data_IF_132345574260
#
_entry.id   IF_132345574260
#
_cell.length_a   1.000
_cell.length_b   1.000
_cell.length_c   1.000
_cell.angle_alpha   90.00
_cell.angle_beta   90.00
_cell.angle_gamma   90.00
#
_symmetry.space_group_name_H-M   'P 1'
#
loop_
_entity.id
_entity.type
_entity.pdbx_description
1 polymer ?
#
# COMPACT_ATOMS: atom_id res chain seq x y z
N UNK A 1 -17.90 -24.96 35.43
CA UNK A 1 -18.25 -25.35 34.32
C UNK A 1 -18.83 -23.94 33.58
N UNK A 2 -20.18 -23.51 33.83
CA UNK A 2 -20.70 -22.22 33.17
C UNK A 2 -20.08 -21.27 33.15
N UNK A 3 -18.74 -20.77 34.05
CA UNK A 3 -18.03 -19.42 34.32
C UNK A 3 -17.00 -20.02 32.82
N UNK A 4 -16.39 -21.10 33.10
CA UNK A 4 -15.69 -21.18 31.94
C UNK A 4 -15.67 -20.97 30.49
N UNK A 5 -16.91 -21.81 30.31
CA UNK A 5 -17.92 -21.24 29.11
C UNK A 5 -18.22 -19.80 28.56
N UNK A 6 -18.50 -19.33 29.43
CA UNK A 6 -18.65 -18.22 29.47
C UNK A 6 -17.54 -17.04 29.24
N UNK A 7 -16.32 -17.14 29.54
CA UNK A 7 -14.89 -16.45 29.24
C UNK A 7 -14.24 -16.84 28.05
N UNK A 8 -14.49 -18.41 27.59
CA UNK A 8 -14.19 -18.77 26.12
C UNK A 8 -15.00 -18.28 24.96
N UNK A 9 -16.55 -18.27 25.31
CA UNK A 9 -17.48 -17.08 24.51
C UNK A 9 -16.98 -15.93 24.32
N UNK A 10 -16.72 -15.34 25.37
CA UNK A 10 -15.69 -13.90 25.26
C UNK A 10 -14.27 -13.74 24.45
N UNK A 11 -13.91 -14.58 24.82
CA UNK A 11 -12.58 -14.44 24.03
C UNK A 11 -12.76 -15.19 22.47
N UNK A 12 -13.31 -16.04 22.00
CA UNK A 12 -13.95 -16.11 20.47
C UNK A 12 -14.48 -14.56 20.12
N UNK A 13 -15.47 -14.28 20.91
CA UNK A 13 -16.13 -13.21 20.41
C UNK A 13 -14.92 -11.77 20.29
N UNK A 14 -13.78 -11.76 21.15
CA UNK A 14 -12.48 -10.91 20.63
C UNK A 14 -12.03 -11.02 19.50
N UNK A 15 -11.84 -11.97 19.36
CA UNK A 15 -10.98 -12.72 18.56
C UNK A 15 -11.86 -12.60 17.03
N UNK A 16 -13.02 -12.68 16.85
CA UNK A 16 -13.75 -12.17 15.90
C UNK A 16 -13.86 -10.97 15.43
N UNK A 17 -13.76 -9.97 16.71
CA UNK A 17 -13.71 -8.58 16.58
C UNK A 17 -12.39 -8.12 15.79
N UNK A 18 -11.02 -8.46 16.39
CA UNK A 18 -9.99 -8.25 15.80
C UNK A 18 -9.54 -9.00 14.98
N UNK A 19 -10.56 -9.91 14.15
CA UNK A 19 -10.26 -10.08 12.49
C UNK A 19 -10.83 -9.10 12.02
N UNK A 20 -11.97 -8.52 12.39
CA UNK A 20 -12.77 -8.39 11.26
C UNK A 20 -12.09 -6.48 11.20
N UNK A 21 -11.89 -6.02 12.98
CA UNK A 21 -10.88 -4.89 12.57
C UNK A 21 -9.62 -4.41 11.45
N UNK A 22 -8.96 -5.97 11.83
CA UNK A 22 -7.96 -5.95 11.21
C UNK A 22 -7.62 -6.45 9.56
N UNK A 23 -8.83 -6.82 9.41
CA UNK A 23 -9.06 -7.41 7.53
C UNK A 23 -9.33 -5.73 7.10
N UNK A 24 -10.78 -5.44 7.59
CA UNK A 24 -10.94 -3.87 6.95
C UNK A 24 -9.89 -2.89 7.17
N UNK A 25 -8.76 -2.51 8.20
CA UNK A 25 -7.66 -1.84 7.79
C UNK A 25 -6.52 -2.55 7.08
N UNK A 26 -6.38 -3.65 6.25
CA UNK A 26 -5.45 -4.41 5.85
C UNK A 26 -6.34 -3.70 3.93
N UNK A 27 -7.56 -4.10 4.31
CA UNK A 27 -8.55 -3.79 2.79
C UNK A 27 -8.19 -2.05 2.57
N UNK A 28 -8.42 -1.57 3.49
CA UNK A 28 -7.92 0.32 3.18
C UNK A 28 -6.93 0.17 3.06
N UNK A 29 -5.60 0.09 3.00
CA UNK A 29 -4.60 0.33 2.96
C UNK A 29 -3.94 -0.29 1.53
N UNK A 30 -4.74 -1.63 1.24
CA UNK A 30 -4.35 -2.45 -0.38
C UNK A 30 -4.86 -1.66 -1.22
N UNK A 31 -6.43 -0.95 -0.58
CA UNK A 31 -6.69 0.00 -1.78
C UNK A 31 -6.48 1.51 -1.92
N UNK A 32 -6.11 2.19 -0.58
CA UNK A 32 -4.96 2.86 -0.83
C UNK A 32 -3.91 3.12 -1.72
N UNK A 33 -2.86 2.09 -1.68
CA UNK A 33 -1.94 1.56 -2.56
C UNK A 33 -1.95 1.44 -4.14
N UNK A 34 -3.08 0.83 -4.14
CA UNK A 34 -3.66 0.73 -5.43
C UNK A 34 -3.97 2.15 -6.05
N UNK A 35 -4.84 2.80 -5.81
CA UNK A 35 -4.82 4.13 -6.17
C UNK A 35 -3.37 5.20 -6.39
N UNK A 36 -2.83 4.62 -5.37
CA UNK A 36 -1.20 5.20 -5.51
C UNK A 36 -0.64 5.30 -6.62
N UNK A 37 -0.70 3.71 -6.37
CA UNK A 37 -0.01 3.22 -8.28
C UNK A 37 -0.46 3.47 -9.53
N UNK A 38 -1.84 4.07 -9.49
CA UNK A 38 -2.73 4.18 -10.91
C UNK A 38 -2.36 5.91 -11.00
N UNK A 39 -2.26 6.55 -9.94
CA UNK A 39 -1.67 7.77 -9.94
C UNK A 39 -0.52 8.35 -10.22
N UNK A 40 0.97 7.65 -9.93
CA UNK A 40 1.93 6.92 -10.24
C UNK A 40 2.52 7.02 -11.87
N UNK A 41 1.71 5.62 -12.14
CA UNK A 41 1.67 5.38 -13.43
C UNK A 41 1.17 6.19 -14.27
N UNK A 42 0.50 7.15 -14.02
CA UNK A 42 -0.73 8.66 -14.72
C UNK A 42 0.78 9.33 -15.04
N UNK A 43 1.21 9.63 -13.80
CA UNK A 43 2.07 10.72 -13.85
C UNK A 43 3.26 10.18 -14.63
N UNK A 44 3.76 9.22 -14.85
CA UNK A 44 4.95 8.54 -15.39
C UNK A 44 4.33 8.34 -16.99
N UNK A 45 3.14 8.59 -17.47
CA UNK A 45 2.63 7.99 -18.72
C UNK A 45 2.98 9.61 -19.20
N UNK A 46 2.43 10.46 -18.68
CA UNK A 46 2.66 12.13 -18.78
C UNK A 46 3.91 12.47 -19.46
N UNK A 47 4.82 11.93 -18.45
CA UNK A 47 6.46 12.08 -18.46
C UNK A 47 6.68 11.65 -19.66
N UNK A 48 6.52 10.33 -19.60
CA UNK A 48 6.85 9.52 -21.23
C UNK A 48 6.77 10.16 -22.42
N UNK A 49 5.28 10.41 -22.63
CA UNK A 49 5.01 11.32 -23.57
C UNK A 49 5.27 12.78 -23.56
N UNK A 50 5.70 13.93 -22.70
CA UNK A 50 6.24 14.85 -22.89
C UNK A 50 7.96 14.60 -23.32
N UNK A 51 8.80 13.93 -22.92
CA UNK A 51 9.86 13.20 -23.05
C UNK A 51 10.17 12.92 -24.63
N UNK A 52 9.58 12.40 -24.92
CA UNK A 52 9.38 12.01 -26.91
C UNK A 52 9.11 12.97 -27.66
N UNK A 53 8.16 14.13 -26.90
CA UNK A 53 7.65 15.50 -27.95
C UNK A 53 8.99 16.31 -27.48
N UNK A 54 9.86 16.16 -26.79
CA UNK A 54 11.55 16.72 -26.10
C UNK A 54 10.94 18.43 -25.61
N UNK A 55 11.33 17.82 -23.95
CA UNK A 55 11.40 18.60 -22.91
C UNK A 55 12.38 19.97 -23.11
N UNK A 56 12.49 21.22 -22.83
CA UNK A 56 13.51 21.99 -22.07
C UNK A 56 13.93 21.43 -20.38
N UNK A 57 15.16 21.96 -20.32
CA UNK A 57 15.92 21.49 -19.18
C UNK A 57 14.77 22.23 -17.90
N UNK A 58 14.24 23.36 -17.48
CA UNK A 58 13.09 23.87 -17.04
C UNK A 58 11.99 22.95 -16.64
N UNK A 59 11.29 21.96 -18.09
CA UNK A 59 10.42 21.70 -17.95
C UNK A 59 10.37 20.12 -17.61
N UNK A 60 11.61 19.69 -17.99
CA UNK A 60 11.85 18.29 -17.23
C UNK A 60 12.42 18.58 -16.14
N UNK A 61 13.19 19.21 -15.40
CA UNK A 61 13.22 19.71 -13.81
C UNK A 61 11.90 19.61 -12.62
N UNK A 62 10.56 19.90 -13.67
CA UNK A 62 9.05 19.88 -12.72
C UNK A 62 8.67 18.96 -13.20
N UNK A 63 8.67 18.15 -14.07
CA UNK A 63 8.42 16.73 -14.27
C UNK A 63 8.87 15.43 -13.74
N UNK A 64 10.32 16.19 -13.68
CA UNK A 64 11.44 14.49 -12.55
C UNK A 64 10.66 15.12 -10.78
N UNK A 65 10.48 16.16 -10.62
CA UNK A 65 10.01 16.68 -9.34
C UNK A 65 8.35 16.08 -8.99
N UNK A 66 7.76 16.65 -9.86
CA UNK A 66 6.25 15.50 -10.07
C UNK A 66 6.18 14.09 -9.98
N UNK A 67 6.85 13.51 -10.58
CA UNK A 67 7.26 12.20 -11.04
C UNK A 67 7.52 11.41 -9.52
N UNK A 68 8.53 12.31 -8.94
CA UNK A 68 9.31 11.82 -7.54
C UNK A 68 8.03 12.21 -6.67
N UNK A 69 7.71 12.64 -6.46
CA UNK A 69 6.07 13.16 -5.52
C UNK A 69 5.37 11.64 -5.92
N UNK A 70 5.35 11.91 -6.73
CA UNK A 70 3.99 10.46 -6.73
C UNK A 70 4.92 9.42 -6.51
N UNK A 71 5.83 8.97 -6.68
CA UNK A 71 6.81 7.45 -6.43
C UNK A 71 6.91 7.58 -4.71
N UNK A 72 7.20 8.89 -4.02
CA UNK A 72 7.07 8.79 -2.78
C UNK A 72 5.83 8.73 -2.27
N UNK A 73 4.78 9.19 -2.60
CA UNK A 73 3.51 9.03 -2.19
C UNK A 73 2.80 7.40 -2.55
N UNK A 74 3.07 7.09 -3.65
CA UNK A 74 3.26 5.25 -3.94
C UNK A 74 3.93 4.41 -2.12
N UNK A 75 5.39 4.76 -2.13
CA UNK A 75 5.97 4.05 -1.63
C UNK A 75 5.63 4.61 0.01
N UNK A 76 4.59 5.43 0.26
CA UNK A 76 4.35 6.23 1.66
C UNK A 76 3.02 4.89 1.53
N UNK A 77 2.25 4.87 0.82
CA UNK A 77 0.94 3.98 1.06
C UNK A 77 1.87 2.44 1.04
N UNK A 78 2.74 1.94 0.45
CA UNK A 78 3.30 0.86 -0.51
C UNK A 78 3.45 0.14 1.30
N UNK A 79 4.45 1.64 1.63
CA UNK A 79 4.80 0.43 2.95
C UNK A 79 3.87 0.25 4.70
N UNK A 80 3.31 1.36 4.57
CA UNK A 80 1.73 1.26 5.52
C UNK A 80 1.39 -0.11 5.21
N UNK A 81 0.46 -0.03 3.95
CA UNK A 81 0.20 -1.77 3.60
C UNK A 81 1.78 -3.07 4.08
N UNK A 82 2.78 -2.63 3.81
CA UNK A 82 3.78 -3.92 4.27
C UNK A 82 3.80 -3.99 5.62
N UNK A 83 3.93 -2.76 6.69
CA UNK A 83 4.17 -3.11 7.71
C UNK A 83 2.58 -3.52 8.43
N UNK A 84 1.29 -3.50 7.71
CA UNK A 84 0.37 -3.93 8.38
C UNK A 84 0.14 -5.23 8.37
N UNK A 85 0.55 -5.91 7.04
CA UNK A 85 0.92 -7.47 6.84
C UNK A 85 1.95 -7.95 7.48
N UNK A 86 2.96 -7.32 7.78
CA UNK A 86 3.69 -8.36 8.12
C UNK A 86 3.53 -8.41 10.07
N UNK A 87 2.89 -6.93 10.50
CA UNK A 87 2.96 -7.12 12.08
C UNK A 87 1.69 -7.84 12.35
N UNK A 88 1.42 -8.28 13.95
CA UNK A 88 0.26 -8.84 14.61
C UNK A 88 -0.59 -7.80 14.82
N UNK A 89 -2.33 -8.72 14.74
CA UNK A 89 -2.33 -9.31 14.20
C UNK A 89 -2.51 -9.61 12.65
N UNK A 90 -2.29 -8.35 11.74
CA UNK A 90 -2.18 -8.63 10.11
C UNK A 90 -1.34 -9.62 9.71
N UNK A 91 -0.75 -10.08 10.23
CA UNK A 91 0.65 -11.16 9.60
C UNK A 91 -0.38 -12.37 9.51
N UNK A 92 -1.06 -13.00 10.66
CA UNK A 92 -1.91 -13.91 10.47
C UNK A 92 -2.45 -14.03 9.12
N UNK A 93 -3.73 -12.56 9.22
CA UNK A 93 -4.43 -12.64 8.21
C UNK A 93 -4.46 -12.55 6.89
N UNK A 94 -2.53 -11.87 6.58
CA UNK A 94 -2.15 -11.69 5.32
C UNK A 94 -2.12 -13.30 4.96
N UNK A 95 -1.07 -14.43 6.07
CA UNK A 95 -1.34 -15.51 5.81
C UNK A 95 -2.21 -16.67 5.19
N UNK A 96 -3.30 -16.21 6.05
CA UNK A 96 -4.88 -16.89 5.48
C UNK A 96 -5.01 -16.17 4.06
N UNK A 97 -5.19 -15.23 3.69
CA UNK A 97 -5.26 -14.69 2.22
C UNK A 97 -4.18 -14.45 1.50
N UNK A 98 -2.96 -15.17 1.61
CA UNK A 98 -1.96 -14.96 0.51
C UNK A 98 -1.59 -13.81 -0.09
N UNK A 99 -1.62 -12.68 0.97
CA UNK A 99 -1.78 -11.50 1.05
C UNK A 99 -0.02 -11.07 0.70
N UNK A 100 0.63 -11.03 -0.76
CA UNK A 100 1.45 -10.44 -0.93
C UNK A 100 2.07 -8.96 -0.78
N UNK A 101 3.44 -8.38 -0.21
CA UNK A 101 3.94 -7.48 -0.10
C UNK A 101 3.87 -6.70 -1.35
N UNK A 102 3.76 -5.34 -1.09
CA UNK A 102 3.37 -3.66 -2.19
C UNK A 102 5.03 -4.08 -2.30
N UNK A 103 5.14 -4.03 -3.80
CA UNK A 103 7.07 -3.47 -3.95
C UNK A 103 6.83 -2.33 -3.89
N UNK A 104 8.34 -2.07 -3.64
CA UNK A 104 8.64 -0.41 -3.79
C UNK A 104 9.72 0.48 -4.64
N UNK A 105 9.33 1.28 -5.13
CA UNK A 105 10.24 1.57 -6.46
C UNK A 105 11.20 3.09 -5.60
N UNK A 106 12.58 2.52 -6.47
CA UNK A 106 13.43 3.77 -6.24
C UNK A 106 13.70 4.11 -7.29
N UNK A 107 14.44 5.87 -7.23
CA UNK A 107 14.10 6.77 -8.18
C UNK A 107 14.82 6.40 -9.85
N UNK A 108 15.70 5.06 -9.58
CA UNK A 108 16.46 4.71 -10.58
C UNK A 108 15.84 2.98 -11.46
N UNK A 109 14.65 3.17 -10.55
CA UNK A 109 13.49 2.28 -11.78
C UNK A 109 12.39 2.53 -12.55
N UNK A 110 12.73 3.99 -13.25
CA UNK A 110 12.23 4.57 -13.82
C UNK A 110 12.80 5.26 -15.09
N UNK A 111 14.25 5.05 -14.97
CA UNK A 111 14.96 5.47 -16.24
C UNK A 111 15.43 4.43 -17.25
N UNK A 112 14.26 3.64 -17.23
CA UNK A 112 14.49 2.03 -18.31
C UNK A 112 13.53 2.69 -19.68
#
# INVERSE_FOLDING_TARGET
>A
MAFIAVIVGLIILAAIVVYVVSYNGIAGLRKQTEEALATMESVRRAYEEKQAKGMTEEEKKKEDQDLEYAVRYFNGCARSYNQRIETFPGNLIADMLHLPPAKLYAGNDFEQ
#
